data_IF_890927315701
#
_entry.id   IF_890927315701
#
_cell.length_a   1.000
_cell.length_b   1.000
_cell.length_c   1.000
_cell.angle_alpha   90.00
_cell.angle_beta   90.00
_cell.angle_gamma   90.00
#
_symmetry.space_group_name_H-M   'P 1'
#
loop_
_entity.id
_entity.type
_entity.pdbx_description
1 polymer ?
#
# COMPACT_ATOMS: atom_id res chain seq x y z
N UNK A 1 22.29 -28.20 -23.41
CA UNK A 1 21.54 -27.86 -22.89
C UNK A 1 21.75 -26.34 -22.48
N UNK A 2 21.04 -25.62 -22.75
CA UNK A 2 21.54 -23.98 -21.96
C UNK A 2 20.41 -24.15 -20.52
N UNK A 3 21.11 -24.03 -19.80
CA UNK A 3 20.39 -23.79 -18.40
C UNK A 3 20.10 -22.53 -18.35
N UNK A 4 18.61 -22.44 -18.53
CA UNK A 4 18.02 -20.92 -18.57
C UNK A 4 18.31 -20.64 -16.33
N UNK A 5 19.62 -20.18 -16.16
CA UNK A 5 19.64 -20.14 -15.01
C UNK A 5 18.70 -18.73 -14.71
N UNK A 6 17.86 -19.28 -13.58
CA UNK A 6 16.57 -18.79 -13.36
C UNK A 6 16.83 -17.45 -12.64
N UNK A 7 17.44 -16.51 -12.88
CA UNK A 7 17.52 -15.25 -12.12
C UNK A 7 16.45 -14.18 -11.22
N UNK A 8 16.78 -14.21 -9.81
CA UNK A 8 16.23 -13.83 -9.21
C UNK A 8 14.94 -12.61 -9.84
N UNK A 9 14.56 -12.32 -9.55
CA UNK A 9 14.08 -10.95 -10.28
C UNK A 9 13.87 -10.07 -9.32
N UNK A 10 14.17 -9.89 -7.78
CA UNK A 10 13.95 -9.46 -6.67
C UNK A 10 16.20 -9.49 -6.81
N UNK A 11 16.37 -8.24 -6.60
CA UNK A 11 17.71 -7.85 -6.34
C UNK A 11 17.88 -6.17 -5.91
N UNK A 12 18.08 -6.36 -4.96
CA UNK A 12 18.05 -4.51 -3.69
C UNK A 12 18.84 -4.57 -2.78
N UNK A 13 19.77 -3.87 -2.92
CA UNK A 13 20.76 -3.48 -1.80
C UNK A 13 20.72 -2.18 -0.86
N UNK A 14 20.32 -1.29 -1.97
CA UNK A 14 19.82 0.51 -1.36
C UNK A 14 19.29 0.88 -2.30
N UNK A 15 19.29 2.13 -1.56
CA UNK A 15 17.83 3.21 -2.32
C UNK A 15 18.43 3.58 -4.03
N UNK A 16 19.29 3.87 -4.81
CA UNK A 16 20.10 4.41 -4.99
C UNK A 16 20.78 3.94 -6.65
N UNK A 17 21.19 2.96 -6.71
CA UNK A 17 21.27 2.04 -7.69
C UNK A 17 20.40 2.03 -9.08
N UNK A 18 20.82 1.85 -10.02
CA UNK A 18 19.49 1.96 -11.19
C UNK A 18 18.58 1.19 -10.90
N UNK A 19 17.39 1.61 -11.04
CA UNK A 19 16.12 1.52 -10.55
C UNK A 19 15.75 0.22 -12.42
N UNK A 20 15.57 -0.96 -11.71
CA UNK A 20 14.86 -2.30 -13.05
C UNK A 20 13.85 -2.39 -13.17
N UNK A 21 12.82 -3.03 -11.52
CA UNK A 21 11.50 -3.11 -11.70
C UNK A 21 10.95 -2.47 -10.45
N UNK A 22 9.59 -2.36 -9.99
CA UNK A 22 8.88 -1.27 -9.21
C UNK A 22 7.63 -2.19 -9.28
N UNK A 23 6.81 -1.96 -7.81
CA UNK A 23 5.66 -2.37 -7.33
C UNK A 23 4.68 -1.01 -6.96
N UNK A 24 4.30 -0.92 -7.79
CA UNK A 24 3.40 0.73 -7.43
C UNK A 24 1.63 -0.04 -6.84
N UNK A 25 1.62 1.07 -6.13
CA UNK A 25 0.52 0.39 -4.91
C UNK A 25 -0.86 0.53 -5.93
N UNK A 26 -2.07 0.12 -5.39
CA UNK A 26 -3.88 0.93 -5.84
C UNK A 26 -4.22 1.65 -4.87
N UNK A 27 -4.87 2.73 -5.30
CA UNK A 27 -6.13 3.53 -4.72
C UNK A 27 -7.48 3.09 -5.10
N UNK A 28 -7.62 1.88 -5.51
CA UNK A 28 -8.59 1.20 -5.53
C UNK A 28 -9.02 -0.06 -4.32
N UNK A 29 -10.52 0.68 -3.39
CA UNK A 29 -10.75 -0.45 -2.91
C UNK A 29 -10.17 0.38 -1.54
N UNK A 30 -9.67 1.60 -1.69
CA UNK A 30 -8.84 2.10 -0.35
C UNK A 30 -10.35 2.86 0.77
N UNK A 31 -9.88 2.35 1.95
CA UNK A 31 -10.49 2.96 3.15
C UNK A 31 -10.11 3.77 3.97
N UNK A 32 -10.81 4.40 5.00
CA UNK A 32 -10.01 5.38 5.99
C UNK A 32 -9.75 4.50 7.39
N UNK A 33 -8.57 4.63 7.64
CA UNK A 33 -8.60 3.75 8.83
C UNK A 33 -9.47 3.63 9.64
N UNK A 34 -10.16 2.34 10.50
CA UNK A 34 -11.25 2.42 11.11
C UNK A 34 -10.79 2.42 12.83
N UNK A 35 -8.89 2.03 12.71
CA UNK A 35 -8.38 2.10 14.23
C UNK A 35 -7.71 3.07 14.36
N UNK A 36 -8.03 4.24 15.13
CA UNK A 36 -6.88 5.30 15.46
C UNK A 36 -5.85 5.64 16.33
N UNK A 37 -5.56 4.18 16.81
CA UNK A 37 -4.26 4.23 17.88
C UNK A 37 -2.87 4.66 17.54
N UNK A 38 -2.69 4.34 16.24
CA UNK A 38 -1.36 4.77 15.88
C UNK A 38 -1.79 6.22 15.25
N UNK A 39 -2.61 6.48 14.98
CA UNK A 39 -3.00 7.76 14.05
C UNK A 39 -2.92 9.20 15.09
N UNK A 40 -3.63 8.89 16.24
CA UNK A 40 -3.50 9.88 17.54
C UNK A 40 -2.44 9.74 18.21
N UNK A 41 -1.61 8.58 17.74
CA UNK A 41 -0.17 8.96 18.19
C UNK A 41 1.45 9.86 17.27
N UNK A 42 0.57 9.65 15.78
CA UNK A 42 1.52 10.03 15.10
C UNK A 42 0.96 11.21 14.22
N UNK A 43 -0.48 11.62 14.14
CA UNK A 43 -1.01 12.39 13.36
C UNK A 43 -0.53 13.62 14.60
N UNK A 44 -0.29 15.48 13.74
CA UNK A 44 0.12 16.32 14.62
C UNK A 44 -1.40 16.22 15.13
N UNK A 45 -1.03 17.22 16.09
CA UNK A 45 -2.89 17.40 17.04
C UNK A 45 -3.86 17.80 16.26
N UNK A 46 -4.79 17.54 16.16
CA UNK A 46 -6.17 18.43 15.60
C UNK A 46 -6.54 17.39 13.99
N UNK A 47 -5.33 17.16 13.49
CA UNK A 47 -4.99 16.98 11.65
C UNK A 47 -5.74 15.54 11.61
N UNK A 48 -6.03 14.37 12.17
CA UNK A 48 -6.94 13.13 12.64
C UNK A 48 -8.22 13.71 12.28
N UNK A 49 -8.64 14.20 13.27
CA UNK A 49 -10.24 14.64 13.47
C UNK A 49 -10.50 15.32 12.30
N UNK A 50 -9.72 16.63 11.78
CA UNK A 50 -9.84 16.82 10.49
C UNK A 50 -10.24 16.18 9.17
N UNK A 51 -9.15 15.10 8.90
CA UNK A 51 -9.11 13.70 8.05
C UNK A 51 -10.31 13.40 8.08
N UNK A 52 -10.74 13.00 9.19
CA UNK A 52 -11.87 11.85 9.79
C UNK A 52 -13.41 12.79 9.23
N UNK A 53 -13.38 13.93 9.47
CA UNK A 53 -14.56 14.79 9.05
C UNK A 53 -14.88 14.56 7.47
N UNK A 54 -13.35 15.14 6.67
CA UNK A 54 -13.24 15.39 5.26
C UNK A 54 -13.86 14.42 4.81
N UNK A 55 -13.28 12.99 5.26
CA UNK A 55 -13.42 11.48 4.78
C UNK A 55 -15.15 11.14 4.69
N UNK A 56 -15.52 11.52 6.19
CA UNK A 56 -17.22 11.14 6.39
C UNK A 56 -17.03 9.97 7.40
N UNK A 57 -16.03 9.55 8.55
CA UNK A 57 -16.07 8.60 9.47
C UNK A 57 -14.79 7.74 8.97
N UNK A 58 -14.76 7.30 10.45
CA UNK A 58 -13.67 5.94 10.30
C UNK A 58 -14.38 4.66 9.66
N UNK A 59 -13.27 4.16 8.62
CA UNK A 59 -13.79 2.96 7.76
C UNK A 59 -14.59 3.18 6.84
N UNK A 60 -14.74 4.86 6.45
CA UNK A 60 -15.66 5.31 5.38
C UNK A 60 -14.60 5.14 3.88
N UNK A 61 -15.13 4.68 2.57
CA UNK A 61 -14.33 4.76 1.92
C UNK A 61 -13.68 6.16 1.28
N UNK A 62 -12.27 6.30 0.90
CA UNK A 62 -12.24 8.10 0.56
C UNK A 62 -13.41 8.56 -0.78
N UNK A 63 -13.24 9.84 -0.54
CA UNK A 63 -14.24 10.24 -1.50
C UNK A 63 -13.65 10.48 -2.83
N UNK A 64 -14.52 9.91 -3.91
CA UNK A 64 -14.41 9.75 -4.98
C UNK A 64 -13.10 10.62 -5.69
N UNK A 65 -13.65 12.16 -5.53
CA UNK A 65 -12.85 13.11 -5.84
C UNK A 65 -11.65 13.21 -5.87
N UNK A 66 -11.32 12.59 -4.80
CA UNK A 66 -10.02 12.08 -4.29
C UNK A 66 -9.24 11.23 -4.49
N UNK A 67 -9.76 10.39 -5.00
CA UNK A 67 -9.65 9.52 -5.25
C UNK A 67 -9.04 9.51 -6.91
N UNK A 68 -9.93 10.14 -7.57
CA UNK A 68 -9.51 10.65 -9.07
C UNK A 68 -8.70 11.37 -9.54
N UNK A 69 -8.24 11.85 -8.33
CA UNK A 69 -7.54 13.17 -8.73
C UNK A 69 -6.20 12.29 -8.21
N UNK A 70 -5.95 11.58 -7.11
CA UNK A 70 -5.09 10.92 -7.23
C UNK A 70 -4.55 10.39 -8.00
N UNK A 71 -5.48 9.05 -8.84
CA UNK A 71 -5.47 8.24 -9.72
C UNK A 71 -4.75 8.92 -11.26
N UNK A 72 -4.90 10.14 -11.14
CA UNK A 72 -4.10 11.36 -12.28
C UNK A 72 -2.45 11.29 -12.30
N UNK A 73 -2.97 11.61 -10.89
CA UNK A 73 -1.40 12.00 -10.43
C UNK A 73 -0.22 10.31 -11.00
N UNK A 74 -1.11 9.07 -10.21
CA UNK A 74 -0.53 7.96 -10.25
C UNK A 74 -0.20 7.42 -11.70
N UNK A 75 -1.24 7.85 -12.63
CA UNK A 75 -0.83 7.36 -14.35
C UNK A 75 0.45 7.98 -14.60
N UNK A 76 0.87 9.57 -14.21
CA UNK A 76 1.76 10.12 -14.52
C UNK A 76 2.98 9.66 -14.27
N UNK A 77 2.66 9.21 -13.10
CA UNK A 77 4.21 8.78 -12.07
C UNK A 77 4.31 7.24 -13.02
N UNK A 78 3.65 6.30 -13.32
CA UNK A 78 3.31 5.10 -13.80
C UNK A 78 4.03 5.27 -15.08
N UNK A 79 3.71 6.28 -16.22
CA UNK A 79 3.97 6.95 -16.83
C UNK A 79 5.58 7.13 -17.31
N UNK A 80 5.64 8.05 -16.31
CA UNK A 80 7.29 8.29 -16.17
C UNK A 80 8.31 7.30 -16.39
N UNK A 81 7.48 6.60 -15.20
CA UNK A 81 8.77 5.06 -14.85
C UNK A 81 9.09 4.15 -15.54
N UNK A 82 7.96 4.44 -16.79
CA UNK A 82 7.81 3.21 -18.21
C UNK A 82 8.71 3.88 -19.24
N UNK A 83 8.84 5.21 -19.40
CA UNK A 83 9.50 5.91 -20.27
C UNK A 83 10.56 6.05 -19.81
N UNK A 84 11.24 6.23 -18.84
CA UNK A 84 12.70 5.78 -18.14
C UNK A 84 13.01 4.40 -18.12
N UNK A 85 12.51 3.50 -18.65
CA UNK A 85 12.40 1.98 -19.26
C UNK A 85 12.39 1.13 -17.78
N UNK A 86 11.78 1.09 -16.65
CA UNK A 86 11.65 0.71 -15.38
C UNK A 86 10.36 -0.12 -15.69
N UNK A 87 10.25 -1.23 -15.36
CA UNK A 87 9.36 -2.41 -15.01
C UNK A 87 8.54 -2.22 -14.21
N UNK A 88 7.17 -1.42 -14.29
CA UNK A 88 5.91 -1.58 -13.28
C UNK A 88 5.08 -2.97 -12.81
N UNK A 89 4.76 -3.19 -11.76
CA UNK A 89 4.11 -4.02 -11.60
C UNK A 89 3.28 -3.46 -10.92
N UNK A 90 1.59 -3.46 -11.14
CA UNK A 90 0.33 -3.23 -10.19
C UNK A 90 -0.35 -4.33 -9.43
N UNK A 91 -0.95 -3.63 -8.20
CA UNK A 91 -1.25 -4.81 -7.15
C UNK A 91 -2.74 -4.82 -7.69
N UNK A 92 -3.51 -6.24 -7.84
CA UNK A 92 -5.37 -6.48 -8.00
C UNK A 92 -5.81 -5.66 -6.75
N UNK A 93 -6.81 -5.54 -7.31
CA UNK A 93 -7.90 -4.52 -7.02
C UNK A 93 -8.50 -5.46 -5.63
N UNK A 94 -8.54 -4.60 -3.90
CA UNK A 94 -8.67 -5.68 -3.15
C UNK A 94 -10.01 -4.97 -2.11
N UNK A 95 -11.06 -5.64 -1.85
CA UNK A 95 -12.16 -5.20 -0.76
C UNK A 95 -11.85 -4.88 0.66
N UNK A 96 -11.05 -3.94 0.74
CA UNK A 96 -11.01 -3.72 2.05
C UNK A 96 -12.09 -2.69 2.99
N UNK A 97 -13.34 -3.43 1.97
CA UNK A 97 -14.46 -2.97 3.10
C UNK A 97 -15.21 -4.20 3.80
N UNK A 98 -14.24 -5.28 3.62
CA UNK A 98 -14.68 -6.36 4.25
C UNK A 98 -14.05 -6.37 5.88
N UNK A 99 -15.24 -6.83 6.47
CA UNK A 99 -14.59 -6.95 8.70
C UNK A 99 -14.04 -7.90 8.20
N UNK A 100 -13.36 -7.88 9.28
CA UNK A 100 -12.13 -9.25 9.97
C UNK A 100 -11.38 -8.74 10.86
N UNK A 101 -11.16 -10.12 11.36
CA UNK A 101 -10.44 -10.12 13.50
C UNK A 101 -9.93 -11.55 13.27
N UNK A 102 -9.21 -10.96 14.77
CA UNK A 102 -8.71 -11.98 15.67
C UNK A 102 -9.34 -12.51 16.28
N UNK A 103 -8.93 -13.58 17.48
CA UNK A 103 -9.80 -14.04 18.71
C UNK A 103 -9.50 -12.42 20.08
N UNK A 104 -9.13 -11.52 19.27
CA UNK A 104 -8.38 -10.09 20.64
C UNK A 104 -9.10 -9.16 20.27
N UNK A 105 -9.33 -9.21 18.34
CA UNK A 105 -9.51 -7.48 18.19
C UNK A 105 -10.56 -7.90 17.19
N UNK A 106 -11.29 -7.11 16.30
CA UNK A 106 -12.07 -6.60 14.83
C UNK A 106 -12.02 -6.00 14.57
N UNK A 107 -11.97 -5.57 12.75
CA UNK A 107 -11.87 -4.37 11.87
C UNK A 107 -13.20 -4.27 11.28
N UNK A 108 -13.75 -3.74 11.46
CA UNK A 108 -14.83 -3.33 10.05
C UNK A 108 -14.29 -3.17 8.75
N UNK A 109 -13.10 -2.91 8.44
CA UNK A 109 -12.37 -2.78 7.55
C UNK A 109 -10.83 -2.87 7.77
N UNK A 110 -10.72 -3.08 6.55
CA UNK A 110 -9.10 -2.90 6.58
C UNK A 110 -8.41 -1.61 5.96
N UNK A 111 -7.51 -1.44 5.24
CA UNK A 111 -7.34 0.30 5.42
C UNK A 111 -6.62 -0.01 3.52
N UNK A 112 -5.59 0.23 3.00
CA UNK A 112 -5.38 0.39 1.02
C UNK A 112 -4.08 -0.18 1.08
N UNK A 113 -3.69 -0.59 -0.32
CA UNK A 113 -2.64 -1.18 -1.00
C UNK A 113 -2.12 -0.01 -1.35
N UNK A 114 -1.96 1.26 -1.36
CA UNK A 114 -1.69 2.21 -1.89
C UNK A 114 -0.07 2.47 -1.47
N UNK A 115 0.49 1.98 -0.42
CA UNK A 115 1.87 2.15 0.28
C UNK A 115 2.48 0.83 -0.01
N UNK A 116 3.00 0.56 -0.95
CA UNK A 116 3.87 -0.84 -0.93
C UNK A 116 5.45 -0.98 -0.20
N UNK A 117 5.32 0.14 0.51
CA UNK A 117 6.80 0.75 1.03
C UNK A 117 6.53 -0.08 2.35
N UNK A 118 4.89 0.33 3.03
CA UNK A 118 5.24 0.12 4.46
C UNK A 118 4.98 -1.19 4.97
N UNK A 119 4.51 -2.30 4.14
CA UNK A 119 4.69 -3.43 4.37
C UNK A 119 5.80 -4.52 4.12
N UNK A 120 6.41 -3.98 3.01
CA UNK A 120 7.25 -4.87 2.84
C UNK A 120 8.72 -4.09 2.88
N UNK A 121 9.76 -5.01 2.54
CA UNK A 121 11.38 -4.48 2.88
C UNK A 121 12.19 -5.37 2.09
N UNK A 122 12.55 -5.32 1.24
CA UNK A 122 13.89 -5.56 0.49
C UNK A 122 15.05 -5.98 1.03
N UNK A 123 15.72 -7.03 0.59
CA UNK A 123 16.95 -7.25 1.22
C UNK A 123 17.95 -8.28 0.02
N UNK A 124 18.78 -7.51 -0.63
CA UNK A 124 19.49 -8.75 -1.73
C UNK A 124 17.93 -9.14 -2.36
N UNK A 125 18.04 -10.53 -2.46
CA UNK A 125 16.86 -11.37 -2.99
C UNK A 125 15.93 -11.93 -2.14
N UNK A 126 15.88 -10.77 -0.80
CA UNK A 126 14.80 -11.40 -0.33
C UNK A 126 13.37 -10.05 0.04
N UNK A 127 12.42 -10.73 -0.04
CA UNK A 127 10.99 -9.58 0.33
C UNK A 127 10.70 -10.15 1.29
N UNK A 128 10.85 -9.34 2.33
CA UNK A 128 10.46 -9.70 3.87
C UNK A 128 8.68 -9.03 4.07
N UNK A 129 7.67 -9.46 4.60
CA UNK A 129 6.24 -9.27 4.78
C UNK A 129 6.20 -8.61 6.18
N UNK A 130 6.24 -7.70 6.49
CA UNK A 130 6.76 -7.10 7.93
C UNK A 130 4.68 -6.71 8.92
N UNK A 131 5.48 -7.32 10.00
CA UNK A 131 4.58 -6.85 11.19
C UNK A 131 4.07 -5.59 11.63
N UNK A 132 2.72 -5.25 9.98
CA UNK A 132 2.28 -4.33 10.83
C UNK A 132 1.51 -3.81 12.12
N UNK A 133 1.93 -2.74 13.05
CA UNK A 133 1.29 -2.21 14.31
C UNK A 133 -0.25 -1.78 13.83
N UNK A 134 -0.52 -1.87 13.07
CA UNK A 134 -1.73 -1.49 12.80
C UNK A 134 -3.08 -2.43 12.40
N UNK A 135 -3.77 -2.75 13.34
CA UNK A 135 -4.97 -3.54 13.03
C UNK A 135 -5.55 -3.55 11.39
N UNK A 136 -5.81 -2.40 11.13
CA UNK A 136 -6.40 -2.29 9.77
C UNK A 136 -6.02 -2.58 8.56
N UNK A 137 -4.34 -2.72 8.98
CA UNK A 137 -3.21 -3.52 7.84
C UNK A 137 -2.50 -4.61 7.87
N UNK A 138 -3.42 -5.83 8.90
CA UNK A 138 -3.32 -6.83 9.25
C UNK A 138 -3.30 -7.73 7.93
N UNK A 139 -3.74 -7.39 7.36
CA UNK A 139 -3.45 -8.04 6.04
C UNK A 139 -3.42 -7.44 4.70
N UNK A 140 -3.01 -6.53 4.85
CA UNK A 140 -2.45 -5.41 3.50
C UNK A 140 -1.68 -6.03 2.48
N UNK A 141 -0.99 -7.16 3.22
CA UNK A 141 0.17 -8.16 1.93
C UNK A 141 -0.69 -8.62 1.24
N UNK A 142 -1.53 -8.91 1.51
CA UNK A 142 -2.94 -10.37 0.76
C UNK A 142 -2.87 -9.48 -0.52
N UNK A 143 -3.22 -8.23 -0.87
CA UNK A 143 -3.34 -7.48 -1.94
C UNK A 143 -2.11 -7.57 -3.19
N UNK A 144 -0.98 -8.31 -2.24
CA UNK A 144 0.36 -8.28 -3.49
C UNK A 144 0.73 -9.81 -3.97
N UNK A 145 -0.36 -10.76 -3.62
CA UNK A 145 -0.06 -12.26 -3.72
C UNK A 145 -0.63 -12.42 -5.37
#
# INVERSE_FOLDING_TARGET
MQSSSNTCPVNSHNEWDPLEEVIIGSLDGAMFPAWNVINDATAPPGEWSKALDQVGGAGAPYPPELVEAARKDLAEFIHILEAEGVTVRSVEPTNFAAPFGSPDWQMPSGFCSANPRDPFLIIGHEIIETPMADRGRYFETWAYR
#
